data_IF_991315553283
#
_entry.id   IF_991315553283
#
_cell.length_a   1.000
_cell.length_b   1.000
_cell.length_c   1.000
_cell.angle_alpha   90.00
_cell.angle_beta   90.00
_cell.angle_gamma   90.00
#
_symmetry.space_group_name_H-M   'P 1'
#
loop_
_entity.id
_entity.type
_entity.pdbx_description
1 polymer ?
#
# COMPACT_ATOMS: atom_id res chain seq x y z
N UNK A 1 -7.93 -11.32 10.98
CA UNK A 1 -6.72 -11.10 11.69
C UNK A 1 -5.79 -10.77 11.06
N UNK A 2 -4.92 -10.03 11.51
CA UNK A 2 -3.90 -9.31 10.75
C UNK A 2 -2.47 -9.62 11.13
N UNK A 3 -2.61 -11.10 11.86
CA UNK A 3 -1.23 -11.57 12.24
C UNK A 3 0.32 -11.31 11.42
N UNK A 4 0.16 -11.04 9.74
CA UNK A 4 1.46 -10.87 9.42
C UNK A 4 1.68 -9.48 9.61
N UNK A 5 0.85 -8.24 10.42
CA UNK A 5 1.31 -6.99 10.72
C UNK A 5 1.91 -7.69 12.23
N UNK A 6 1.87 -8.57 12.44
CA UNK A 6 2.47 -8.45 14.25
C UNK A 6 4.36 -9.12 14.24
N UNK A 7 4.45 -9.88 12.80
CA UNK A 7 5.44 -9.85 12.68
C UNK A 7 6.84 -8.93 13.32
N UNK A 8 7.61 -8.85 14.46
CA UNK A 8 8.82 -7.64 14.44
C UNK A 8 10.10 -7.97 13.38
N UNK A 9 10.06 -8.78 12.27
CA UNK A 9 10.77 -8.57 11.51
C UNK A 9 9.98 -7.74 10.31
N UNK A 10 8.95 -7.94 9.76
CA UNK A 10 8.12 -6.91 9.49
C UNK A 10 7.93 -5.18 9.88
N UNK A 11 7.86 -5.45 11.30
CA UNK A 11 7.55 -4.28 11.90
C UNK A 11 9.03 -3.60 11.63
N UNK A 12 10.14 -4.22 11.77
CA UNK A 12 11.60 -3.83 11.84
C UNK A 12 11.80 -2.86 10.31
N UNK A 13 11.53 -3.66 9.34
CA UNK A 13 11.67 -3.48 8.16
C UNK A 13 10.96 -2.12 7.81
N UNK A 14 9.78 -2.35 8.11
CA UNK A 14 9.03 -0.58 8.02
C UNK A 14 9.54 -0.02 8.80
N UNK A 15 9.93 -0.03 9.91
CA UNK A 15 10.14 0.92 10.85
C UNK A 15 8.86 1.50 11.66
N UNK A 16 7.93 0.24 11.56
CA UNK A 16 6.68 0.21 12.10
C UNK A 16 6.35 0.16 14.21
N UNK A 17 6.00 1.24 14.38
CA UNK A 17 5.36 1.00 15.70
C UNK A 17 4.17 -0.36 15.88
N UNK A 18 3.94 -0.63 16.65
CA UNK A 18 2.85 -1.54 17.03
C UNK A 18 1.42 -0.31 16.92
N UNK A 19 0.31 -0.73 16.75
CA UNK A 19 -0.71 -0.11 17.03
C UNK A 19 -1.59 -1.01 17.81
N UNK A 20 -2.58 -0.24 18.76
CA UNK A 20 -3.64 -0.90 18.81
C UNK A 20 -5.01 -1.26 17.89
N UNK A 21 -5.73 -1.99 17.97
CA UNK A 21 -7.22 -2.05 17.33
C UNK A 21 -7.61 -0.92 16.96
N UNK A 22 -7.56 -0.25 17.97
CA UNK A 22 -8.23 1.45 17.90
C UNK A 22 -7.84 2.26 16.66
N UNK A 23 -6.41 2.06 17.06
CA UNK A 23 -5.76 2.81 16.63
C UNK A 23 -5.68 1.99 14.93
N UNK A 24 -5.06 1.37 14.52
CA UNK A 24 -5.63 0.45 13.75
C UNK A 24 -6.94 0.79 12.39
N UNK A 25 -7.97 0.43 13.55
CA UNK A 25 -8.86 1.43 12.55
C UNK A 25 -9.02 3.12 12.53
N UNK A 26 -8.14 3.50 13.22
CA UNK A 26 -8.41 4.97 13.14
C UNK A 26 -7.08 5.50 11.79
N UNK A 27 -6.35 4.60 11.60
CA UNK A 27 -5.51 4.77 10.47
C UNK A 27 -5.71 4.40 9.41
N UNK A 28 -6.67 3.87 8.91
CA UNK A 28 -7.05 2.81 8.09
C UNK A 28 -8.70 3.72 7.35
N UNK A 29 -9.26 4.74 8.24
CA UNK A 29 -10.09 5.61 7.66
C UNK A 29 -9.48 6.66 8.01
N UNK A 30 -8.16 7.42 7.79
CA UNK A 30 -7.60 8.47 7.56
C UNK A 30 -6.65 8.08 6.13
N UNK A 31 -6.12 6.65 6.11
CA UNK A 31 -5.62 6.46 4.45
C UNK A 31 -7.14 6.13 3.88
N UNK A 32 -8.15 6.19 3.87
CA UNK A 32 -9.07 6.07 2.95
C UNK A 32 -9.86 7.41 2.80
N UNK A 33 -9.61 8.37 3.19
CA UNK A 33 -10.18 9.74 3.39
C UNK A 33 -9.09 10.59 2.95
N UNK A 34 -7.67 10.44 3.07
CA UNK A 34 -6.80 10.92 2.26
C UNK A 34 -6.33 11.49 1.09
N UNK A 35 -6.72 12.53 0.61
CA UNK A 35 -6.82 13.81 -0.68
C UNK A 35 -5.03 13.66 -1.38
N UNK A 36 -4.25 13.39 -0.42
CA UNK A 36 -2.90 13.95 -0.65
C UNK A 36 -2.55 12.25 -1.39
N UNK A 37 -3.01 11.35 -1.32
CA UNK A 37 -2.30 10.13 -1.06
C UNK A 37 -3.10 9.25 -2.35
N UNK A 38 -2.15 8.72 -3.06
CA UNK A 38 -2.91 7.67 -4.54
C UNK A 38 -2.00 6.51 -4.39
N UNK A 39 -2.42 5.22 -4.45
CA UNK A 39 -2.17 3.92 -4.34
C UNK A 39 -2.51 3.33 -5.24
N UNK A 40 -1.11 2.67 -6.39
CA UNK A 40 -1.39 2.11 -7.20
C UNK A 40 -0.86 0.73 -7.32
N UNK A 41 -1.61 -0.26 -7.27
CA UNK A 41 -1.36 -1.68 -7.56
C UNK A 41 -0.80 -2.12 -8.65
N UNK A 42 0.09 -3.12 -8.82
CA UNK A 42 1.11 -3.64 -9.43
C UNK A 42 1.22 -4.72 -9.69
N UNK A 43 0.60 -5.14 -11.17
CA UNK A 43 0.12 -6.09 -11.76
C UNK A 43 1.15 -7.11 -12.50
N UNK A 44 2.00 -8.23 -12.20
CA UNK A 44 2.62 -8.91 -12.99
C UNK A 44 1.72 -9.26 -14.09
N UNK A 45 2.34 -8.78 -15.56
CA UNK A 45 2.07 -8.90 -16.72
C UNK A 45 2.01 -10.25 -17.72
N UNK A 46 2.89 -11.39 -17.28
CA UNK A 46 2.44 -12.11 -17.53
C UNK A 46 1.02 -13.02 -17.09
N UNK A 47 1.27 -13.05 -15.49
CA UNK A 47 0.13 -13.40 -15.22
C UNK A 47 -0.96 -13.15 -15.65
N UNK A 48 -1.50 -11.61 -15.58
CA UNK A 48 -2.48 -11.03 -16.03
C UNK A 48 -2.78 -11.59 -17.41
N UNK A 49 -2.06 -11.62 -18.33
CA UNK A 49 -2.18 -12.02 -19.93
C UNK A 49 -2.68 -13.50 -19.94
N UNK A 50 -1.83 -14.42 -19.17
CA UNK A 50 -1.79 -16.27 -19.15
C UNK A 50 -3.05 -17.00 -19.32
N UNK A 51 -4.35 -16.15 -18.58
CA UNK A 51 -5.37 -16.71 -18.33
C UNK A 51 -6.83 -15.67 -18.96
N UNK A 52 -7.74 -15.84 -19.68
CA UNK A 52 -8.68 -15.00 -19.76
C UNK A 52 -9.71 -14.72 -18.10
N UNK A 53 -9.67 -15.14 -17.38
CA UNK A 53 -10.09 -14.93 -16.59
C UNK A 53 -9.00 -14.72 -14.84
N UNK A 54 -8.08 -14.39 -14.79
CA UNK A 54 -7.19 -14.23 -14.18
C UNK A 54 -7.98 -12.80 -12.89
N UNK A 55 -7.79 -13.21 -11.92
CA UNK A 55 -8.44 -12.28 -11.31
C UNK A 55 -7.26 -11.24 -10.77
N UNK A 56 -7.62 -9.93 -10.48
CA UNK A 56 -6.56 -8.71 -10.27
C UNK A 56 -5.56 -9.39 -8.82
N UNK A 57 -6.55 -9.74 -8.10
CA UNK A 57 -5.36 -10.45 -7.01
C UNK A 57 -4.49 -11.63 -7.08
N UNK A 58 -4.83 -11.84 -7.89
CA UNK A 58 -4.09 -13.44 -8.22
C UNK A 58 -2.22 -12.72 -9.10
N UNK A 59 -2.50 -11.23 -10.09
CA UNK A 59 -1.63 -11.03 -10.43
C UNK A 59 -0.92 -9.65 -9.39
N UNK A 60 -1.22 -9.76 -8.50
CA UNK A 60 -0.56 -8.48 -7.58
C UNK A 60 0.50 -8.94 -7.46
N UNK A 61 1.59 -8.06 -7.65
CA UNK A 61 3.14 -7.87 -7.47
C UNK A 61 3.54 -7.22 -6.42
N UNK A 62 2.64 -6.40 -6.27
CA UNK A 62 3.51 -5.31 -5.65
C UNK A 62 2.26 -4.13 -5.21
N UNK A 63 2.59 -2.66 -4.91
CA UNK A 63 1.66 -1.61 -4.75
C UNK A 63 3.26 -0.63 -4.92
N UNK A 64 2.56 0.66 -5.14
CA UNK A 64 3.05 2.20 -5.43
C UNK A 64 2.18 3.36 -4.57
N UNK A 65 2.97 3.65 -3.35
CA UNK A 65 2.09 5.18 -3.05
C UNK A 65 2.47 6.27 -3.42
N UNK A 66 1.69 7.27 -3.78
CA UNK A 66 2.23 8.30 -4.19
C UNK A 66 1.67 9.55 -2.85
N UNK A 67 2.87 10.29 -2.71
CA UNK A 67 2.15 11.10 -1.29
C UNK A 67 2.28 12.33 -1.96
N UNK A 68 0.91 13.37 -2.45
CA UNK A 68 1.42 14.80 -3.11
C UNK A 68 2.03 15.65 -1.27
N UNK A 69 3.61 16.05 -1.47
CA UNK A 69 3.90 16.89 -0.50
C UNK A 69 3.04 18.00 -0.28
N UNK A 70 3.03 19.35 -1.12
CA UNK A 70 2.68 20.08 -1.28
C UNK A 70 1.27 20.31 -2.01
N UNK A 71 0.09 20.69 -1.61
CA UNK A 71 -1.27 20.33 -2.31
C UNK A 71 -0.98 22.24 -2.78
N UNK A 72 -0.30 22.95 -2.76
CA UNK A 72 0.12 24.22 -3.89
C UNK A 72 0.44 23.95 -5.05
N UNK A 73 1.66 23.01 -4.96
CA UNK A 73 2.65 22.09 -5.97
C UNK A 73 1.89 20.97 -6.41
N UNK A 74 1.39 20.31 -7.09
CA UNK A 74 1.17 19.33 -7.48
C UNK A 74 2.13 18.46 -8.20
N UNK A 75 3.31 19.07 -8.89
CA UNK A 75 4.33 18.07 -9.55
C UNK A 75 5.54 17.83 -8.54
N UNK A 76 5.08 18.00 -6.82
CA UNK A 76 5.93 17.47 -6.17
C UNK A 76 5.54 16.97 -5.05
N UNK A 77 6.15 15.50 -5.26
CA UNK A 77 5.30 13.86 -4.40
C UNK A 77 6.53 13.34 -4.07
N UNK A 78 6.14 12.25 -2.66
CA UNK A 78 7.18 11.35 -2.48
C UNK A 78 6.22 10.01 -3.08
N UNK A 79 7.19 8.98 -3.82
CA UNK A 79 6.86 7.65 -4.53
C UNK A 79 7.61 6.72 -3.05
N UNK A 80 6.69 5.42 -2.93
CA UNK A 80 7.06 4.43 -1.96
C UNK A 80 6.63 3.20 -2.26
N UNK A 81 7.49 2.23 -2.93
CA UNK A 81 7.20 1.35 -4.01
C UNK A 81 7.71 0.22 -3.26
N UNK A 82 6.27 -0.80 -3.35
CA UNK A 82 6.72 -2.32 -2.55
C UNK A 82 6.51 -2.78 -3.30
N UNK A 83 7.67 -4.17 -3.67
CA UNK A 83 7.61 -5.21 -4.81
C UNK A 83 7.52 -6.71 -3.82
N UNK A 84 6.48 -7.40 -3.89
CA UNK A 84 6.95 -9.06 -2.96
C UNK A 84 6.98 -10.14 -3.63
#
# INVERSE_FOLDING_TARGET
>A
SHEWMRSEELRRLTASEPLTLEQEHSMQRSWREDADKCTFIVLDAEKWQARPSTTEESCMAGDVNLFLTDLGDPSLGEIEVMIA
#
